data_IF_076793839310
#
_entry.id   IF_076793839310
#
_cell.length_a   1.000
_cell.length_b   1.000
_cell.length_c   1.000
_cell.angle_alpha   90.00
_cell.angle_beta   90.00
_cell.angle_gamma   90.00
#
_symmetry.space_group_name_H-M   'P 1'
#
loop_
_entity.id
_entity.type
_entity.pdbx_description
1 polymer ?
#
# COMPACT_ATOMS: atom_id res chain seq x y z
N UNK A 1 -19.33 3.36 9.49
CA UNK A 1 -18.21 3.44 8.80
C UNK A 1 -17.95 4.79 8.55
N UNK A 2 -16.76 5.04 7.87
CA UNK A 2 -15.82 6.23 7.98
C UNK A 2 -16.65 6.94 7.15
N UNK A 3 -17.32 8.03 6.81
CA UNK A 3 -17.75 8.94 5.65
C UNK A 3 -16.42 8.98 5.68
N UNK A 4 -15.62 8.94 3.94
CA UNK A 4 -14.87 9.35 3.13
C UNK A 4 -14.36 10.67 3.27
N UNK A 5 -13.20 11.87 4.05
CA UNK A 5 -13.16 12.98 3.30
C UNK A 5 -13.40 13.51 2.18
N UNK A 6 -14.34 14.23 1.74
CA UNK A 6 -15.06 14.59 0.59
C UNK A 6 -14.12 15.02 -0.61
N UNK A 7 -13.66 14.25 -1.46
CA UNK A 7 -12.58 14.06 -2.39
C UNK A 7 -11.25 13.35 -2.04
N UNK A 8 -11.23 12.34 -0.96
CA UNK A 8 -10.66 11.53 -0.99
C UNK A 8 -10.70 10.25 -1.06
N UNK A 9 -9.96 9.20 -1.46
CA UNK A 9 -10.40 7.79 -1.83
C UNK A 9 -9.19 6.71 -1.16
N UNK A 10 -9.97 5.60 -0.59
CA UNK A 10 -8.58 4.58 -0.30
C UNK A 10 -8.01 3.95 -1.26
N UNK A 11 -6.79 3.74 -1.48
CA UNK A 11 -6.07 2.61 -2.10
C UNK A 11 -5.77 1.09 -1.16
N UNK A 12 -6.76 -0.05 -1.89
CA UNK A 12 -6.77 -0.97 -1.11
C UNK A 12 -5.54 -2.55 -2.02
N UNK A 13 -5.97 -3.37 -1.30
CA UNK A 13 -5.42 -4.67 -1.87
C UNK A 13 -6.22 -5.42 -2.58
N UNK A 14 -5.36 -6.47 -3.70
CA UNK A 14 -6.52 -7.14 -4.55
C UNK A 14 -7.74 -7.93 -3.93
N UNK A 15 -7.87 -8.56 -2.10
CA UNK A 15 -8.42 -9.28 -1.32
C UNK A 15 -9.82 -7.95 -0.55
N UNK A 16 -9.25 -6.53 -1.94
CA UNK A 16 -11.08 -6.04 -1.11
C UNK A 16 -11.71 -5.57 -2.63
N UNK A 17 -12.65 -5.44 -2.86
CA UNK A 17 -13.90 -5.68 -3.77
C UNK A 17 -13.88 -3.45 -4.31
N UNK A 18 -13.62 -3.66 -5.46
CA UNK A 18 -13.41 -2.07 -5.87
C UNK A 18 -15.10 -1.51 -6.01
N UNK A 19 -14.67 -1.21 -4.30
CA UNK A 19 -16.46 -0.15 -4.10
C UNK A 19 -16.41 1.11 -4.30
N UNK A 20 -17.31 1.81 -3.38
CA UNK A 20 -17.42 2.98 -3.36
C UNK A 20 -16.64 3.89 -2.64
N UNK A 21 -15.57 4.59 -2.84
CA UNK A 21 -14.69 5.11 -2.22
C UNK A 21 -13.08 4.29 -1.97
N UNK A 22 -12.85 3.26 -2.65
CA UNK A 22 -12.28 2.20 -2.67
C UNK A 22 -11.42 2.13 -3.76
N UNK A 23 -9.80 1.81 -4.12
CA UNK A 23 -9.41 1.71 -5.57
C UNK A 23 -8.86 0.17 -5.46
N UNK A 24 -9.25 -0.62 -5.82
CA UNK A 24 -8.67 -1.71 -6.11
C UNK A 24 -7.75 -2.46 -7.12
N UNK A 25 -6.73 -2.84 -7.00
CA UNK A 25 -5.75 -3.43 -8.31
C UNK A 25 -6.56 -4.09 -9.47
N UNK A 26 -6.29 -4.23 -10.73
CA UNK A 26 -6.65 -4.75 -11.07
C UNK A 26 -7.03 -6.17 -11.52
N UNK A 27 -7.26 -6.99 -11.40
CA UNK A 27 -7.15 -8.64 -11.07
C UNK A 27 -7.21 -9.34 -12.40
N UNK A 28 -6.40 -10.42 -12.19
CA UNK A 28 -5.58 -11.21 -13.91
C UNK A 28 -4.65 -10.38 -14.53
N UNK A 29 -4.05 -9.21 -13.70
CA UNK A 29 -2.84 -8.30 -14.57
C UNK A 29 -1.92 -8.73 -13.48
N UNK A 30 -0.73 -8.25 -14.21
CA UNK A 30 0.67 -7.89 -12.96
C UNK A 30 0.66 -7.31 -11.75
N UNK A 31 1.32 -7.63 -10.73
CA UNK A 31 1.03 -6.71 -9.51
C UNK A 31 1.93 -7.15 -8.72
N UNK A 32 2.61 -7.81 -8.50
CA UNK A 32 3.73 -7.49 -7.91
C UNK A 32 5.30 -6.66 -8.33
N UNK A 33 6.06 -5.79 -7.26
CA UNK A 33 7.20 -5.32 -7.26
C UNK A 33 7.78 -6.20 -8.12
N UNK A 34 8.19 -7.14 -7.59
CA UNK A 34 9.43 -8.10 -8.14
C UNK A 34 8.89 -8.35 -9.78
N UNK A 35 7.56 -8.52 -10.00
CA UNK A 35 7.46 -8.61 -11.58
C UNK A 35 8.16 -7.66 -12.58
N UNK A 36 8.68 -6.56 -11.93
CA UNK A 36 8.77 -5.59 -12.59
C UNK A 36 10.40 -4.93 -12.51
N UNK A 37 11.02 -5.95 -11.57
CA UNK A 37 12.43 -5.42 -11.32
C UNK A 37 13.29 -5.75 -12.56
N UNK A 38 12.78 -6.53 -13.49
CA UNK A 38 13.38 -6.98 -14.75
C UNK A 38 13.27 -6.05 -15.82
N UNK A 39 12.75 -4.56 -15.38
CA UNK A 39 12.89 -3.68 -16.25
C UNK A 39 11.59 -3.91 -17.85
N UNK A 40 10.81 -4.27 -17.37
CA UNK A 40 9.48 -5.05 -18.53
C UNK A 40 8.58 -3.75 -18.21
N UNK A 41 8.97 -2.65 -19.09
CA UNK A 41 7.74 -1.63 -19.07
C UNK A 41 6.46 -2.33 -18.98
N UNK A 42 5.33 -1.50 -18.39
CA UNK A 42 3.54 -2.11 -18.55
C UNK A 42 3.17 -2.21 -19.63
N UNK A 43 2.62 -3.27 -20.23
CA UNK A 43 2.00 -3.20 -21.60
C UNK A 43 0.69 -2.52 -21.89
N UNK A 44 0.13 -1.90 -21.00
CA UNK A 44 -1.35 -1.21 -20.88
C UNK A 44 -1.90 -0.51 -19.61
N UNK A 45 -2.60 -0.23 -19.77
CA UNK A 45 -3.41 1.07 -18.43
C UNK A 45 -3.83 0.49 -17.29
N UNK A 46 -3.94 -0.88 -17.15
CA UNK A 46 -4.31 -1.58 -15.77
C UNK A 46 -2.93 -2.59 -15.44
N UNK A 47 -2.03 -2.53 -16.10
CA UNK A 47 -0.79 -2.84 -15.55
C UNK A 47 -0.04 -1.39 -14.97
N UNK A 48 -0.14 -0.81 -15.59
CA UNK A 48 0.49 0.91 -15.25
C UNK A 48 -0.08 1.26 -13.88
N UNK A 49 -1.21 1.05 -13.83
CA UNK A 49 -2.05 1.61 -12.44
C UNK A 49 -1.43 0.46 -11.38
N UNK A 50 -1.74 -0.64 -11.50
CA UNK A 50 -1.07 -1.78 -10.82
C UNK A 50 0.38 -1.52 -10.14
N UNK A 51 0.99 -1.12 -10.88
CA UNK A 51 2.25 -0.69 -10.44
C UNK A 51 2.30 0.18 -9.92
N UNK A 52 2.10 1.12 -10.16
CA UNK A 52 1.57 2.49 -9.07
C UNK A 52 0.92 2.07 -7.71
N UNK A 53 -0.22 1.42 -7.94
CA UNK A 53 -0.89 1.61 -6.74
C UNK A 53 0.29 0.23 -5.67
N UNK A 54 1.08 -0.78 -6.37
CA UNK A 54 2.06 -1.51 -5.86
C UNK A 54 3.20 -0.96 -5.30
N UNK A 55 3.60 -0.06 -5.91
CA UNK A 55 4.56 1.11 -5.60
C UNK A 55 4.16 1.82 -4.26
N UNK A 56 3.09 2.29 -4.62
CA UNK A 56 2.60 3.05 -2.98
C UNK A 56 1.97 1.94 -1.81
N UNK A 57 1.99 1.27 -2.27
CA UNK A 57 1.45 0.21 -0.94
C UNK A 57 3.08 0.18 -0.60
N UNK A 58 4.19 -0.29 -1.27
CA UNK A 58 5.33 -0.97 -0.75
C UNK A 58 5.83 0.48 -0.34
N UNK A 59 5.60 1.70 -0.03
CA UNK A 59 5.93 2.82 1.34
C UNK A 59 5.81 1.96 2.17
N UNK A 60 4.45 1.97 1.79
CA UNK A 60 3.57 1.91 3.51
C UNK A 60 3.93 0.18 4.24
N UNK A 61 4.76 -0.55 3.79
CA UNK A 61 5.09 -1.86 4.08
C UNK A 61 5.80 -1.69 4.74
N UNK A 62 7.51 -0.58 3.67
CA UNK A 62 8.06 -0.52 4.59
C UNK A 62 8.15 0.25 5.83
N UNK A 63 7.27 1.17 5.67
CA UNK A 63 6.62 2.16 6.85
C UNK A 63 6.55 1.19 8.12
N UNK A 64 5.76 -0.07 7.90
CA UNK A 64 5.21 -0.71 8.76
C UNK A 64 6.46 -1.46 9.43
N UNK A 65 6.83 -2.19 8.37
CA UNK A 65 8.54 -3.13 8.69
C UNK A 65 9.60 -2.61 10.04
N UNK A 66 9.35 -1.13 9.49
CA UNK A 66 10.52 -0.38 10.06
C UNK A 66 9.78 -0.29 11.69
N UNK A 67 8.54 0.29 11.72
CA UNK A 67 8.38 0.19 13.14
C UNK A 67 8.47 -0.99 13.64
N UNK A 68 7.77 -2.34 12.92
CA UNK A 68 7.88 -3.52 13.83
C UNK A 68 9.41 -3.89 14.04
N UNK A 69 10.56 -3.34 13.04
CA UNK A 69 11.94 -3.69 13.25
C UNK A 69 12.30 -3.23 14.99
N UNK A 70 11.58 -1.44 14.81
CA UNK A 70 12.20 -1.01 15.67
C UNK A 70 11.56 -1.16 16.94
N UNK A 71 9.92 -1.21 17.12
CA UNK A 71 9.49 -2.32 18.52
C UNK A 71 9.05 -3.31 18.16
N UNK A 72 9.59 -3.68 19.20
CA UNK A 72 9.29 -5.18 19.50
C UNK A 72 8.12 -5.75 19.53
N UNK A 73 7.28 -4.51 20.37
CA UNK A 73 5.80 -4.82 21.07
C UNK A 73 5.19 -5.31 19.81
N UNK A 74 5.23 -4.82 18.59
CA UNK A 74 4.74 -4.32 17.29
C UNK A 74 4.57 -6.15 16.51
N UNK A 75 5.99 -6.87 16.88
CA UNK A 75 6.17 -8.10 15.99
C UNK A 75 5.20 -9.15 16.36
N UNK A 76 4.33 -9.34 17.83
CA UNK A 76 3.26 -10.55 17.96
C UNK A 76 2.14 -9.99 18.28
N UNK A 77 1.22 -11.10 18.08
CA UNK A 77 -0.09 -9.89 19.02
C UNK A 77 -0.17 -10.08 20.50
N UNK A 78 -0.88 -8.54 20.60
CA UNK A 78 -1.17 -8.63 22.24
C UNK A 78 -1.98 -9.06 22.80
N UNK A 79 -2.33 -9.17 24.05
CA UNK A 79 -3.30 -9.48 25.00
C UNK A 79 -4.15 -8.10 25.10
N UNK A 80 -3.57 -7.41 25.08
CA UNK A 80 -4.48 -5.65 25.28
C UNK A 80 -5.59 -5.14 24.42
N UNK A 81 -6.44 -5.12 25.80
CA UNK A 81 -8.00 -4.27 24.98
C UNK A 81 -7.47 -3.46 23.87
N UNK A 82 -8.34 -3.14 22.89
CA UNK A 82 -8.13 -2.67 21.39
C UNK A 82 -7.99 -1.41 21.55
N UNK A 83 -8.62 -0.31 22.81
CA UNK A 83 -8.04 0.84 23.04
C UNK A 83 -6.57 1.22 23.27
N UNK A 84 -6.09 0.30 23.89
CA UNK A 84 -4.84 -0.05 24.33
C UNK A 84 -3.71 0.01 23.69
N UNK A 85 -4.60 -1.12 22.23
CA UNK A 85 -3.67 -1.43 21.22
C UNK A 85 -3.46 -0.37 20.72
N UNK A 86 -4.56 0.73 20.29
CA UNK A 86 -4.25 1.50 19.17
C UNK A 86 -3.41 2.73 20.05
N UNK A 87 -3.38 3.29 21.45
CA UNK A 87 -2.31 4.25 22.40
C UNK A 87 -1.04 3.65 21.72
N UNK A 88 -0.66 2.06 22.13
CA UNK A 88 0.48 1.43 21.42
C UNK A 88 1.30 2.24 20.27
N UNK A 89 0.11 1.79 19.38
CA UNK A 89 0.75 1.85 18.05
C UNK A 89 0.91 3.55 17.54
N UNK A 90 -0.21 4.59 18.16
CA UNK A 90 0.37 5.80 18.34
C UNK A 90 1.88 6.25 18.95
N UNK A 91 1.96 5.48 19.94
CA UNK A 91 3.38 5.94 20.84
C UNK A 91 4.47 5.79 20.07
N UNK A 92 3.97 4.27 19.23
CA UNK A 92 5.45 3.80 18.65
C UNK A 92 5.73 4.78 17.11
N UNK A 93 4.57 5.58 16.50
CA UNK A 93 4.42 5.77 15.58
C UNK A 93 5.13 7.43 15.80
N UNK A 94 4.40 8.27 16.66
CA UNK A 94 5.16 9.11 17.74
C UNK A 94 6.87 9.28 18.03
N UNK A 95 6.88 7.87 18.73
CA UNK A 95 8.41 7.58 18.40
C UNK A 95 9.62 7.52 17.55
N UNK A 96 8.97 7.48 16.50
CA UNK A 96 9.56 7.05 15.48
C UNK A 96 9.44 8.61 14.65
N UNK A 97 8.61 9.29 14.52
CA UNK A 97 8.57 10.40 13.87
C UNK A 97 9.35 11.59 14.42
N UNK A 98 9.58 11.07 16.17
CA UNK A 98 10.73 12.23 16.90
C UNK A 98 12.56 11.49 16.02
N UNK A 99 12.27 10.60 15.93
CA UNK A 99 13.71 10.15 15.75
C UNK A 99 14.31 10.42 14.45
N UNK A 100 13.20 10.14 13.39
CA UNK A 100 13.04 10.76 12.12
C UNK A 100 13.59 12.39 11.87
N UNK A 101 13.32 12.97 12.84
CA UNK A 101 13.06 14.46 12.99
C UNK A 101 14.68 14.66 13.41
N UNK A 102 15.57 13.78 14.70
CA UNK A 102 16.70 14.10 15.24
C UNK A 102 17.86 13.30 14.12
N UNK A 103 17.57 12.35 13.84
CA UNK A 103 18.57 11.73 13.11
C UNK A 103 18.50 11.93 11.42
N UNK A 104 19.56 12.32 10.64
CA UNK A 104 19.44 12.17 9.46
C UNK A 104 19.98 11.09 8.99
N UNK A 105 20.17 10.01 9.08
CA UNK A 105 20.02 8.52 8.78
C UNK A 105 19.60 7.75 10.28
N UNK A 106 19.07 6.54 9.70
CA UNK A 106 18.26 5.89 10.21
C UNK A 106 18.82 4.87 9.97
N UNK A 107 19.96 3.88 11.07
CA UNK A 107 20.46 2.66 10.79
C UNK A 107 19.18 1.14 10.18
N UNK A 108 18.84 1.63 11.11
CA UNK A 108 17.27 -0.17 10.79
C UNK A 108 16.60 0.52 9.17
N UNK A 109 16.69 1.76 8.42
CA UNK A 109 16.75 1.53 7.04
C UNK A 109 17.53 0.47 5.83
N UNK A 110 18.66 0.72 6.83
CA UNK A 110 19.59 -0.13 5.68
C UNK A 110 19.04 -1.41 5.64
N UNK A 111 19.00 -2.11 7.03
CA UNK A 111 18.76 -3.42 6.94
C UNK A 111 17.26 -3.74 6.66
N UNK A 112 16.33 -2.71 6.52
CA UNK A 112 15.45 -3.67 5.85
C UNK A 112 15.25 -3.57 4.38
N UNK A 113 15.93 -2.58 3.79
CA UNK A 113 16.45 -2.72 2.47
C UNK A 113 17.03 -3.94 2.45
N UNK A 114 18.07 -4.60 2.97
CA UNK A 114 18.58 -6.03 2.39
C UNK A 114 17.27 -7.21 3.15
N UNK A 115 16.82 -7.12 3.79
CA UNK A 115 15.85 -8.22 4.17
C UNK A 115 14.45 -8.12 3.14
N UNK A 116 14.17 -7.43 2.05
CA UNK A 116 13.51 -7.47 0.93
C UNK A 116 13.08 -8.78 0.20
N UNK A 117 13.50 -9.92 0.45
CA UNK A 117 13.48 -10.92 -0.63
C UNK A 117 12.84 -12.42 0.02
N UNK A 118 11.34 -11.83 0.78
CA UNK A 118 11.27 -13.30 1.38
C UNK A 118 9.45 -13.30 1.83
N UNK A 119 9.04 -11.98 1.72
CA UNK A 119 7.53 -12.57 2.63
C UNK A 119 6.51 -11.13 2.37
N UNK A 120 5.74 -11.97 1.10
CA UNK A 120 4.26 -11.61 0.36
C UNK A 120 3.38 -12.17 1.75
N UNK A 121 3.07 -12.05 2.32
CA UNK A 121 1.49 -12.61 3.79
C UNK A 121 0.81 -12.24 2.61
N UNK A 122 0.42 -13.55 1.86
CA UNK A 122 -0.65 -13.83 1.42
C UNK A 122 -1.01 -14.53 2.36
N UNK A 123 -2.43 -13.95 2.55
CA UNK A 123 -3.21 -14.22 3.46
C UNK A 123 -4.46 -13.25 3.81
N UNK A 124 -4.72 -12.96 2.37
CA UNK A 124 -6.24 -11.34 2.20
C UNK A 124 -6.99 -12.31 2.14
N UNK A 125 -7.62 -12.80 3.36
CA UNK A 125 -9.17 -13.41 3.32
C UNK A 125 -9.74 -12.51 2.83
N UNK A 126 -11.02 -12.73 1.55
CA UNK A 126 -11.50 -11.75 0.72
C UNK A 126 -12.98 -11.00 1.64
N UNK A 127 -12.42 -10.07 1.89
CA UNK A 127 -13.38 -8.94 2.74
C UNK A 127 -14.77 -8.51 1.90
N UNK A 128 -15.36 -9.54 1.61
CA UNK A 128 -16.37 -9.52 0.14
C UNK A 128 -17.23 -8.83 1.09
N UNK A 129 -17.70 -7.81 1.89
CA UNK A 129 -18.69 -6.74 2.94
C UNK A 129 -18.80 -5.79 1.69
N UNK A 130 -18.34 -5.58 0.76
CA UNK A 130 -18.72 -3.83 -0.44
C UNK A 130 -18.86 -4.83 -1.65
N UNK A 131 -20.36 -4.21 -2.13
CA UNK A 131 -20.50 -4.12 -3.60
C UNK A 131 -19.47 -3.45 -4.68
N UNK A 132 -19.35 -3.66 -5.76
CA UNK A 132 -18.80 -3.39 -7.08
C UNK A 132 -19.57 -1.93 -7.05
N UNK A 133 -19.13 -0.84 -7.58
CA UNK A 133 -19.44 0.58 -8.20
C UNK A 133 -18.90 0.43 -9.48
N UNK A 134 -20.35 0.69 -10.27
CA UNK A 134 -20.09 0.90 -11.57
C UNK A 134 -19.25 2.23 -11.85
N UNK A 135 -19.58 3.33 -10.65
CA UNK A 135 -19.20 4.34 -11.25
C UNK A 135 -17.38 4.39 -10.20
N UNK A 136 -17.08 3.90 -9.91
CA UNK A 136 -15.86 3.76 -9.40
C UNK A 136 -15.02 2.80 -10.15
N UNK A 137 -15.33 1.91 -10.87
CA UNK A 137 -14.90 1.32 -12.01
C UNK A 137 -14.60 2.10 -12.90
N UNK A 138 -15.40 2.94 -13.61
CA UNK A 138 -15.14 3.64 -14.46
C UNK A 138 -14.74 4.90 -14.48
N UNK A 139 -14.42 5.62 -12.84
CA UNK A 139 -13.49 6.02 -12.68
C UNK A 139 -11.93 5.84 -12.69
N UNK A 140 -12.01 4.58 -12.07
CA UNK A 140 -10.63 3.62 -11.92
C UNK A 140 -9.99 3.76 -13.56
N UNK A 141 -10.95 2.99 -14.55
CA UNK A 141 -10.31 3.16 -15.73
C UNK A 141 -10.25 4.33 -16.08
N UNK A 142 -11.43 4.93 -16.30
CA UNK A 142 -10.36 6.77 -16.69
C UNK A 142 -8.94 7.09 -15.96
N UNK A 143 -9.31 7.10 -14.59
CA UNK A 143 -7.90 7.40 -14.32
C UNK A 143 -6.63 6.52 -14.59
N UNK A 144 -6.54 5.36 -14.91
CA UNK A 144 -5.33 4.32 -15.18
C UNK A 144 -5.65 4.72 -16.81
N UNK A 145 -6.20 4.81 -17.52
CA UNK A 145 -5.74 5.84 -18.95
C UNK A 145 -5.18 6.68 -19.09
N UNK A 146 -5.76 7.68 -18.04
CA UNK A 146 -4.97 9.15 -18.20
C UNK A 146 -3.59 9.02 -17.53
N UNK A 147 -3.16 8.22 -16.74
CA UNK A 147 -1.78 7.95 -16.33
C UNK A 147 -1.13 6.93 -16.93
N UNK A 148 -1.84 6.45 -18.07
CA UNK A 148 -0.49 5.41 -18.91
C UNK A 148 -0.43 6.60 -20.08
N UNK A 149 -1.65 7.39 -20.35
CA UNK A 149 -0.93 8.23 -21.86
C UNK A 149 -0.04 9.21 -21.47
N UNK A 150 -0.53 10.10 -20.10
CA UNK A 150 0.59 10.81 -19.58
C UNK A 150 2.12 10.24 -19.68
N UNK A 151 1.99 8.90 -19.26
CA UNK A 151 3.37 8.09 -18.78
C UNK A 151 3.75 7.72 -20.21
N UNK A 152 2.99 7.46 -21.07
CA UNK A 152 3.49 7.40 -22.56
C UNK A 152 4.74 8.62 -23.14
N UNK A 153 3.22 9.86 -23.12
CA UNK A 153 3.88 11.37 -23.30
C UNK A 153 4.98 11.51 -22.58
N UNK A 154 5.70 11.19 -21.68
CA UNK A 154 6.86 11.69 -21.17
C UNK A 154 7.66 10.49 -21.40
N UNK A 155 7.70 9.81 -22.37
CA UNK A 155 8.68 8.88 -22.69
C UNK A 155 9.26 9.05 -23.90
N UNK A 156 8.80 9.55 -24.74
CA UNK A 156 9.07 10.21 -26.47
C UNK A 156 9.68 11.97 -25.58
#
# INVERSE_FOLDING_TARGET
MPLGVKGCYYLVDGGYTNGQGYLAPYRGTRYHLSEWRNRRAPNNHEEYFNMKLAAARNVIERCFGLLKMRWGILRSPTFFPIETQCKIITACCLLHNLIRGEMAIDPLENELNGTENGETNQDGDVLSTIEPSDQWTAWRNNLAMQMYDEWNRNRH
#
